data_IF_814418167796
#
_entry.id   IF_814418167796
#
_cell.length_a   1.000
_cell.length_b   1.000
_cell.length_c   1.000
_cell.angle_alpha   90.00
_cell.angle_beta   90.00
_cell.angle_gamma   90.00
#
_symmetry.space_group_name_H-M   'P 1'
#
loop_
_entity.id
_entity.type
_entity.pdbx_description
1 polymer ?
#
# COMPACT_ATOMS: atom_id res chain seq x y z
N UNK A 1 8.96 -19.74 18.73
CA UNK A 1 8.45 -19.17 17.40
C UNK A 1 7.07 -19.70 17.85
N UNK A 2 5.50 -19.04 17.90
CA UNK A 2 4.46 -20.06 17.66
C UNK A 2 3.83 -19.93 16.22
N UNK A 3 3.63 -21.10 15.96
CA UNK A 3 2.97 -21.61 15.09
C UNK A 3 2.01 -20.98 14.79
N UNK A 4 2.07 -20.36 13.25
CA UNK A 4 1.16 -19.27 13.02
C UNK A 4 0.15 -20.63 11.97
N UNK A 5 -1.35 -21.04 12.96
CA UNK A 5 -2.52 -21.47 11.93
C UNK A 5 -2.87 -21.01 11.24
N UNK A 6 -3.03 -21.37 10.04
CA UNK A 6 -4.38 -21.00 8.96
C UNK A 6 -5.57 -20.59 9.67
N UNK A 7 -6.71 -20.07 9.57
CA UNK A 7 -8.39 -20.22 9.53
C UNK A 7 -8.40 -21.09 8.26
N UNK A 8 -9.99 -21.83 8.76
CA UNK A 8 -10.23 -22.19 7.47
C UNK A 8 -10.99 -21.99 6.11
N UNK A 9 -11.15 -20.54 5.91
CA UNK A 9 -10.71 -19.89 4.81
C UNK A 9 -9.53 -19.70 4.31
N UNK A 10 -8.54 -19.15 5.69
CA UNK A 10 -7.51 -19.28 4.79
C UNK A 10 -6.81 -20.48 4.19
N UNK A 11 -7.19 -21.40 4.99
CA UNK A 11 -6.69 -22.94 3.89
C UNK A 11 -7.53 -23.23 2.73
N UNK A 12 -8.57 -23.16 2.70
CA UNK A 12 -9.25 -23.04 1.77
C UNK A 12 -8.86 -21.82 0.85
N UNK A 13 -7.96 -20.69 0.69
CA UNK A 13 -7.91 -20.03 -0.07
C UNK A 13 -6.50 -20.57 -0.52
N UNK A 14 -5.54 -21.27 0.39
CA UNK A 14 -4.12 -22.23 0.00
C UNK A 14 -4.25 -23.11 -1.02
N UNK A 15 -5.27 -24.01 -0.71
CA UNK A 15 -5.30 -25.11 -1.48
C UNK A 15 -6.25 -24.89 -2.99
N UNK A 16 -7.26 -23.53 -3.13
CA UNK A 16 -7.35 -22.79 -4.48
C UNK A 16 -6.63 -22.11 -5.30
N UNK A 17 -5.57 -21.77 -4.34
CA UNK A 17 -4.38 -20.39 -5.46
C UNK A 17 -3.46 -22.14 -5.83
N UNK A 18 -3.12 -22.54 -4.72
CA UNK A 18 -2.37 -23.73 -5.41
C UNK A 18 -2.82 -24.64 -6.29
N UNK A 19 -4.59 -25.33 -6.56
CA UNK A 19 -5.05 -25.68 -7.85
C UNK A 19 -4.93 -24.55 -8.84
N UNK A 20 -4.84 -23.86 -8.75
CA UNK A 20 -5.25 -22.55 -9.69
C UNK A 20 -3.89 -22.57 -10.81
N UNK A 21 -2.76 -21.98 -9.89
CA UNK A 21 -1.22 -22.14 -10.29
C UNK A 21 -1.26 -23.56 -10.94
N UNK A 22 -1.16 -24.41 -10.55
CA UNK A 22 -0.88 -25.82 -10.87
C UNK A 22 -1.52 -26.58 -11.82
N UNK A 23 -2.69 -25.75 -12.43
CA UNK A 23 -3.62 -26.25 -13.87
C UNK A 23 -3.42 -25.16 -14.96
N UNK A 24 -2.46 -24.13 -14.63
CA UNK A 24 -1.75 -23.19 -15.40
C UNK A 24 -2.91 -22.44 -15.83
N UNK A 25 -3.49 -21.86 -14.56
CA UNK A 25 -4.43 -20.25 -15.21
C UNK A 25 -3.69 -19.00 -14.80
N UNK A 26 -4.32 -18.31 -15.42
CA UNK A 26 -3.52 -17.20 -15.13
C UNK A 26 -3.33 -16.03 -14.12
N UNK A 27 -4.54 -16.41 -13.09
CA UNK A 27 -4.10 -15.52 -12.42
C UNK A 27 -4.56 -16.30 -11.42
N UNK A 28 -4.88 -16.00 -9.72
CA UNK A 28 -5.90 -16.22 -8.68
C UNK A 28 -6.05 -14.91 -7.63
N UNK A 29 -6.96 -14.67 -7.23
CA UNK A 29 -7.35 -13.56 -6.51
C UNK A 29 -7.76 -13.56 -5.48
N UNK A 30 -7.58 -13.10 -4.27
CA UNK A 30 -7.95 -13.24 -2.86
C UNK A 30 -8.16 -11.89 -2.53
N UNK A 31 -9.31 -12.16 -2.37
CA UNK A 31 -10.14 -10.47 -1.85
C UNK A 31 -9.87 -10.93 0.06
N UNK A 32 -10.24 -9.96 1.08
CA UNK A 32 -10.27 -9.90 1.83
C UNK A 32 -10.08 -8.77 2.87
N UNK A 33 -10.91 -8.27 3.92
CA UNK A 33 -10.34 -7.15 5.06
C UNK A 33 -9.30 -6.81 5.37
N UNK A 34 -9.12 -5.49 5.87
CA UNK A 34 -7.62 -5.54 6.57
C UNK A 34 -8.13 -6.07 7.87
N UNK A 35 -6.61 -7.04 8.08
CA UNK A 35 -6.19 -7.44 9.37
C UNK A 35 -7.03 -9.54 8.62
N UNK A 36 -7.41 -9.26 7.83
CA UNK A 36 -7.41 -10.96 7.64
C UNK A 36 -6.52 -11.61 7.29
N UNK A 37 -4.95 -11.35 7.48
CA UNK A 37 -3.50 -11.94 7.25
C UNK A 37 -3.35 -12.63 5.70
N UNK A 38 -4.23 -11.80 4.68
CA UNK A 38 -3.67 -11.75 3.35
C UNK A 38 -2.63 -11.81 2.91
N UNK A 39 -0.95 -11.24 4.00
CA UNK A 39 0.13 -10.82 3.61
C UNK A 39 0.79 -12.44 3.89
N UNK A 40 0.64 -12.55 4.80
CA UNK A 40 0.66 -13.89 5.49
C UNK A 40 0.54 -15.56 4.87
N UNK A 41 -0.63 -15.38 4.36
CA UNK A 41 -1.28 -16.50 3.54
C UNK A 41 -0.49 -16.66 2.48
N UNK A 42 -0.05 -15.35 1.60
CA UNK A 42 0.92 -15.49 0.36
C UNK A 42 2.11 -16.06 0.89
N UNK A 43 2.70 -16.10 2.30
CA UNK A 43 4.31 -17.03 2.57
C UNK A 43 3.89 -18.84 2.37
N UNK A 44 2.40 -18.47 2.76
CA UNK A 44 1.86 -20.12 2.93
C UNK A 44 1.49 -20.77 1.41
N UNK A 45 1.23 -20.12 0.50
CA UNK A 45 1.08 -20.42 -0.58
C UNK A 45 2.21 -20.66 -1.30
N UNK A 46 3.39 -19.95 -1.41
CA UNK A 46 4.81 -19.75 -2.07
C UNK A 46 5.42 -21.20 -1.64
N UNK A 47 5.52 -21.20 -0.25
CA UNK A 47 5.93 -21.99 0.49
C UNK A 47 5.27 -23.64 -0.16
N UNK A 48 3.96 -23.66 -0.04
CA UNK A 48 3.36 -24.66 -0.74
C UNK A 48 3.66 -25.49 -2.50
N UNK A 49 3.72 -24.02 -3.04
CA UNK A 49 4.29 -24.27 -4.45
C UNK A 49 5.59 -24.57 -4.50
N UNK A 50 6.80 -24.48 -3.38
CA UNK A 50 7.97 -24.02 -3.66
C UNK A 50 8.71 -23.86 -4.58
N UNK A 51 7.96 -22.10 -5.01
CA UNK A 51 8.64 -21.74 -5.80
C UNK A 51 10.06 -20.79 -5.22
N UNK A 52 11.27 -20.72 -5.36
CA UNK A 52 12.16 -19.88 -4.55
C UNK A 52 11.83 -18.25 -4.78
N UNK A 53 12.70 -17.82 -3.65
CA UNK A 53 12.28 -16.65 -3.40
C UNK A 53 12.48 -15.56 -4.82
N UNK A 54 13.71 -15.92 -5.16
CA UNK A 54 14.03 -15.43 -6.63
C UNK A 54 13.31 -15.56 -7.53
N UNK A 55 12.31 -16.57 -7.53
CA UNK A 55 11.75 -16.44 -8.81
C UNK A 55 9.97 -15.72 -8.34
N UNK A 56 10.00 -14.87 -7.51
CA UNK A 56 8.81 -14.55 -7.01
C UNK A 56 8.91 -12.82 -7.49
N UNK A 57 7.98 -12.28 -8.12
CA UNK A 57 7.88 -10.27 -7.94
C UNK A 57 6.85 -10.02 -7.32
N UNK A 58 7.52 -8.96 -5.91
CA UNK A 58 6.34 -8.57 -5.62
C UNK A 58 6.28 -7.46 -6.07
N UNK A 59 4.50 -6.93 -5.91
CA UNK A 59 4.43 -5.76 -7.03
C UNK A 59 3.75 -5.14 -5.87
N UNK A 60 3.93 -4.15 -6.02
CA UNK A 60 2.72 -2.53 -5.49
C UNK A 60 2.61 -1.70 -6.24
N UNK A 61 1.68 -0.57 -6.44
CA UNK A 61 1.41 0.05 -7.30
C UNK A 61 2.81 1.71 -6.57
N UNK A 62 2.86 1.93 -5.81
CA UNK A 62 3.81 2.70 -5.57
C UNK A 62 5.19 2.23 -4.87
N UNK A 63 5.78 3.22 -4.94
CA UNK A 63 7.54 3.02 -4.39
C UNK A 63 7.51 2.94 -2.98
N UNK A 64 6.48 3.66 -2.28
CA UNK A 64 6.62 3.60 -0.51
C UNK A 64 5.95 1.96 -0.29
N UNK A 65 4.63 1.82 -0.75
CA UNK A 65 4.38 0.19 -0.51
C UNK A 65 5.27 -0.74 -1.41
N UNK A 66 6.01 -0.72 -1.86
CA UNK A 66 7.03 -1.66 -2.27
C UNK A 66 8.40 -1.62 -1.62
N UNK A 67 8.68 -0.30 -1.09
CA UNK A 67 9.94 -0.39 0.04
C UNK A 67 9.02 -0.83 1.79
N UNK A 68 7.31 -0.89 1.88
CA UNK A 68 7.46 -1.47 2.74
C UNK A 68 7.13 -3.09 3.17
N UNK A 69 7.11 -3.73 1.29
CA UNK A 69 7.18 -4.98 1.08
C UNK A 69 8.63 -5.65 1.31
N UNK A 70 9.79 -4.89 1.00
CA UNK A 70 10.72 -5.16 1.22
C UNK A 70 11.15 -5.35 2.43
N UNK A 71 11.22 -3.87 3.20
CA UNK A 71 11.16 -4.53 4.62
C UNK A 71 10.62 -5.17 5.64
N UNK A 72 9.48 -6.26 5.09
CA UNK A 72 8.65 -7.14 5.60
C UNK A 72 9.13 -8.55 4.98
N UNK A 73 10.69 -8.54 4.16
CA UNK A 73 10.98 -9.87 3.57
C UNK A 73 10.68 -10.19 2.39
N UNK A 74 10.02 -9.46 1.14
CA UNK A 74 10.41 -9.68 0.14
C UNK A 74 11.37 -9.01 -1.27
N UNK A 75 12.27 -9.47 -0.87
CA UNK A 75 13.79 -8.89 -1.41
C UNK A 75 13.33 -8.34 -3.24
N UNK A 76 12.17 -8.83 -3.80
CA UNK A 76 12.31 -8.34 -5.00
C UNK A 76 11.26 -7.43 -5.08
N UNK A 77 11.18 -7.22 -4.36
CA UNK A 77 9.39 -6.03 -4.37
C UNK A 77 9.52 -4.51 -4.86
N UNK A 78 8.62 -4.08 -6.09
CA UNK A 78 8.62 -3.63 -7.38
C UNK A 78 8.10 -2.80 -6.95
N UNK A 79 7.95 -1.52 -8.09
CA UNK A 79 6.38 -0.81 -8.72
C UNK A 79 6.07 -2.01 -10.00
N UNK A 80 4.76 -1.50 -10.05
CA UNK A 80 4.08 -2.16 -11.30
C UNK A 80 5.03 -1.55 -12.32
N UNK A 81 5.01 -0.51 -12.13
CA UNK A 81 5.90 0.19 -13.76
C UNK A 81 7.35 -0.41 -13.74
N UNK A 82 7.74 -0.61 -12.48
CA UNK A 82 9.56 -1.32 -12.87
C UNK A 82 9.51 -2.38 -13.33
N UNK A 83 8.48 -3.22 -13.31
CA UNK A 83 8.63 -4.21 -13.48
C UNK A 83 8.18 -4.45 -15.12
N UNK A 84 7.66 -3.80 -15.76
CA UNK A 84 6.55 -3.71 -16.64
C UNK A 84 7.12 -2.54 -17.77
N UNK A 85 7.87 -2.06 -17.37
CA UNK A 85 8.73 -0.44 -18.12
C UNK A 85 10.23 -0.35 -18.09
N UNK A 86 10.79 -0.17 -19.33
CA UNK A 86 12.40 0.66 -19.56
C UNK A 86 12.15 1.86 -18.87
N UNK A 87 12.52 2.47 -17.85
CA UNK A 87 12.64 3.95 -17.96
C UNK A 87 14.07 4.29 -18.37
N UNK A 88 13.96 5.61 -19.72
CA UNK A 88 14.76 6.42 -20.00
C UNK A 88 14.87 7.64 -19.86
N UNK A 89 15.54 8.09 -19.24
CA UNK A 89 15.91 10.02 -19.39
C UNK A 89 16.21 10.57 -20.57
N UNK A 90 15.52 11.85 -20.65
CA UNK A 90 15.55 12.05 -22.12
C UNK A 90 16.65 13.22 -21.31
N UNK A 91 16.93 14.37 -22.83
CA UNK A 91 18.24 15.16 -22.62
C UNK A 91 17.28 16.44 -21.67
N UNK A 92 16.04 16.41 -21.66
CA UNK A 92 15.19 17.54 -21.00
C UNK A 92 15.42 16.83 -19.31
N UNK A 93 15.41 15.96 -19.07
CA UNK A 93 15.40 15.40 -17.70
C UNK A 93 14.04 14.83 -17.85
N UNK A 94 13.40 14.95 -18.21
CA UNK A 94 11.78 13.93 -18.56
C UNK A 94 12.18 12.29 -18.77
N UNK A 95 11.68 11.48 -17.79
CA UNK A 95 11.50 9.65 -18.28
C UNK A 95 10.41 9.44 -19.15
N UNK A 96 11.17 8.83 -20.38
CA UNK A 96 10.05 8.24 -20.66
C UNK A 96 10.03 6.61 -20.95
N UNK A 97 8.66 6.42 -20.51
CA UNK A 97 8.52 4.68 -20.36
C UNK A 97 8.31 3.96 -21.54
N UNK A 98 9.01 3.03 -21.53
CA UNK A 98 8.65 1.93 -23.05
C UNK A 98 8.39 0.57 -22.20
N UNK A 99 7.10 0.39 -22.80
CA UNK A 99 6.63 -1.54 -22.20
C UNK A 99 8.03 -2.57 -22.53
N UNK A 100 8.02 -3.30 -21.76
CA UNK A 100 8.76 -4.22 -21.92
C UNK A 100 8.35 -5.26 -22.82
N UNK A 101 8.84 -6.07 -23.51
CA UNK A 101 8.62 -7.98 -24.07
C UNK A 101 8.20 -8.59 -23.21
N UNK A 102 9.63 -8.71 -22.39
CA UNK A 102 9.84 -9.55 -21.80
C UNK A 102 10.89 -9.31 -20.29
N UNK A 103 10.25 -9.53 -19.14
CA UNK A 103 10.44 -9.48 -17.86
C UNK A 103 12.11 -9.87 -17.93
N UNK A 104 12.83 -8.58 -16.97
CA UNK A 104 14.14 -8.87 -16.87
C UNK A 104 14.74 -10.32 -16.18
N UNK A 105 13.77 -10.52 -15.20
CA UNK A 105 13.91 -11.79 -14.90
C UNK A 105 12.88 -13.04 -15.32
N UNK A 106 13.33 -14.16 -15.04
CA UNK A 106 12.65 -15.75 -14.93
C UNK A 106 11.50 -16.02 -13.62
N UNK A 107 10.43 -15.04 -13.61
CA UNK A 107 9.93 -15.22 -12.64
C UNK A 107 9.18 -15.96 -13.00
N UNK A 108 8.65 -16.76 -11.71
CA UNK A 108 7.19 -18.59 -11.72
C UNK A 108 6.23 -17.38 -11.24
N UNK A 109 6.27 -16.51 -10.06
CA UNK A 109 5.24 -16.20 -9.68
C UNK A 109 5.36 -14.43 -9.87
N UNK A 110 4.12 -14.16 -10.26
CA UNK A 110 3.64 -12.34 -9.78
C UNK A 110 2.91 -12.37 -8.55
N UNK A 111 3.34 -11.73 -7.25
CA UNK A 111 2.28 -11.37 -6.20
C UNK A 111 1.80 -9.68 -6.48
N UNK A 112 0.42 -9.49 -6.52
CA UNK A 112 0.22 -8.10 -6.51
C UNK A 112 -0.49 -7.69 -5.17
N UNK A 113 0.31 -6.98 -4.36
CA UNK A 113 -0.63 -6.67 -3.16
C UNK A 113 -1.28 -5.23 -3.06
N UNK A 114 -2.40 -4.94 -3.12
CA UNK A 114 -3.34 -3.99 -3.24
C UNK A 114 -3.84 -3.55 -4.18
N UNK A 115 -3.80 -5.05 -5.06
CA UNK A 115 -4.79 -4.25 -6.58
C UNK A 115 -5.69 -3.54 -6.84
N UNK A 116 -6.51 -3.30 -5.82
CA UNK A 116 -7.38 -2.05 -5.83
C UNK A 116 -7.09 -0.51 -6.12
N UNK A 117 -5.79 -0.43 -5.94
CA UNK A 117 -5.08 0.59 -6.62
C UNK A 117 -4.06 0.36 -7.54
N UNK A 118 -4.16 -0.71 -8.09
CA UNK A 118 -3.58 -1.02 -9.98
C UNK A 118 -4.74 -0.35 -10.82
N UNK A 119 -4.27 0.46 -11.50
CA UNK A 119 -5.29 0.94 -13.01
C UNK A 119 -5.43 -0.95 -13.95
N UNK A 120 -6.47 -0.36 -14.21
CA UNK A 120 -6.75 -1.67 -15.35
C UNK A 120 -6.13 -2.11 -16.77
N UNK A 121 -5.01 -0.92 -17.01
CA UNK A 121 -3.99 -1.06 -18.25
C UNK A 121 -3.23 -1.85 -17.34
N UNK A 122 -2.32 -1.19 -16.29
CA UNK A 122 -1.80 -2.21 -15.92
C UNK A 122 -1.90 -3.38 -15.36
N UNK A 123 -2.83 -4.29 -15.37
CA UNK A 123 -3.38 -4.95 -14.91
C UNK A 123 -3.30 -6.25 -16.04
N UNK A 124 -3.96 -5.79 -17.40
CA UNK A 124 -4.16 -6.42 -18.83
C UNK A 124 -2.46 -6.67 -18.99
N UNK A 125 -1.62 -5.76 -18.74
CA UNK A 125 0.06 -5.68 -19.38
C UNK A 125 0.62 -6.66 -18.66
N UNK A 126 0.43 -6.91 -16.86
CA UNK A 126 0.79 -8.01 -16.10
C UNK A 126 0.82 -9.22 -16.82
N UNK A 127 -0.95 -9.45 -17.25
CA UNK A 127 -1.66 -10.80 -17.69
C UNK A 127 -0.95 -11.31 -18.98
N UNK A 128 -0.45 -9.97 -20.04
CA UNK A 128 0.30 -10.67 -21.09
C UNK A 128 1.46 -10.92 -20.90
N UNK A 129 2.35 -10.87 -20.07
CA UNK A 129 3.50 -11.70 -19.78
C UNK A 129 3.44 -13.05 -19.48
N UNK A 130 2.26 -14.04 -19.27
CA UNK A 130 2.02 -15.30 -18.75
C UNK A 130 2.38 -15.73 -17.97
N UNK A 131 3.04 -15.35 -16.86
CA UNK A 131 3.29 -15.76 -15.66
C UNK A 131 2.13 -15.47 -14.43
N UNK A 132 1.91 -16.51 -13.69
CA UNK A 132 0.58 -16.51 -12.42
C UNK A 132 0.90 -15.19 -11.75
N UNK A 133 -0.04 -14.90 -11.75
CA UNK A 133 -0.31 -13.78 -10.71
C UNK A 133 -1.16 -14.13 -9.72
N UNK A 134 -0.90 -13.89 -8.22
CA UNK A 134 -1.68 -14.05 -7.52
C UNK A 134 -1.79 -12.43 -6.58
N UNK A 135 -2.71 -12.28 -6.92
CA UNK A 135 -3.19 -11.11 -6.25
C UNK A 135 -4.22 -10.88 -5.36
N UNK A 136 -3.65 -9.66 -4.57
CA UNK A 136 -4.30 -9.34 -3.02
C UNK A 136 -5.46 -8.08 -3.18
N UNK A 137 -6.15 -7.61 -2.55
CA UNK A 137 -6.51 -6.75 -2.28
C UNK A 137 -8.13 -6.88 -1.36
N UNK A 138 -8.48 -5.19 -1.04
CA UNK A 138 -9.73 -5.14 -0.17
C UNK A 138 -11.05 -4.03 -1.36
N UNK A 139 -11.92 -4.82 -1.68
CA UNK A 139 -12.99 -3.99 -2.51
C UNK A 139 -13.61 -2.71 -1.58
N UNK A 140 -13.09 -2.37 -0.14
CA UNK A 140 -13.72 -1.21 0.56
C UNK A 140 -12.35 -0.32 0.35
N UNK A 141 -10.82 -0.34 0.20
CA UNK A 141 -10.43 0.17 -0.25
C UNK A 141 -10.19 1.30 -1.48
N UNK A 142 -9.53 2.43 -1.18
CA UNK A 142 -9.75 3.64 -2.70
C UNK A 142 -9.22 2.78 -3.91
N UNK A 143 -9.78 3.50 -4.75
CA UNK A 143 -9.73 2.85 -6.20
C UNK A 143 -8.37 3.54 -6.68
N UNK A 144 -7.89 3.20 -7.82
CA UNK A 144 -6.97 3.61 -8.45
C UNK A 144 -6.83 5.45 -8.97
N UNK A 145 -5.76 6.78 -8.90
CA UNK A 145 -6.28 7.79 -8.93
C UNK A 145 -6.85 8.26 -10.07
N UNK A 146 -6.46 7.59 -11.28
CA UNK A 146 -6.89 7.38 -12.34
C UNK A 146 -8.85 7.47 -12.59
N UNK A 147 -9.64 6.66 -11.46
CA UNK A 147 -10.71 7.03 -11.63
C UNK A 147 -11.24 5.21 -12.12
N UNK A 148 -10.10 4.78 -13.05
CA UNK A 148 -10.50 3.26 -13.59
C UNK A 148 -10.37 1.98 -12.70
N UNK A 149 -10.93 1.48 -12.50
CA UNK A 149 -11.30 0.61 -10.97
C UNK A 149 -10.97 -1.02 -11.94
N UNK A 150 -9.68 -1.28 -11.17
CA UNK A 150 -9.55 -2.64 -11.72
C UNK A 150 -10.43 -3.58 -11.36
N UNK A 151 -10.89 -4.67 -12.53
CA UNK A 151 -12.36 -5.54 -12.65
C UNK A 151 -11.49 -6.66 -11.71
N UNK A 152 -10.38 -6.97 -11.62
CA UNK A 152 -9.92 -8.36 -10.84
C UNK A 152 -10.44 -8.50 -9.44
N UNK A 153 -11.18 -7.58 -8.61
CA UNK A 153 -11.43 -7.83 -7.14
C UNK A 153 -13.72 -7.81 -7.58
N UNK A 154 -13.67 -7.69 -8.77
CA UNK A 154 -14.88 -7.77 -9.03
C UNK A 154 -15.83 -9.09 -8.46
N UNK A 155 -14.73 -9.92 -9.17
CA UNK A 155 -15.03 -11.69 -8.55
C UNK A 155 -14.22 -12.14 -8.38
N UNK A 156 -13.53 -12.26 -6.72
CA UNK A 156 -12.73 -12.71 -6.26
C UNK A 156 -13.02 -14.21 -6.22
N UNK A 157 -11.97 -14.85 -6.00
CA UNK A 157 -11.92 -16.63 -6.57
C UNK A 157 -12.02 -17.23 -4.53
N UNK A 158 -11.14 -16.02 -3.83
CA UNK A 158 -11.86 -16.62 -2.24
C UNK A 158 -11.83 -14.99 -1.78
N UNK A 159 -12.89 -14.88 -0.79
CA UNK A 159 -12.99 -13.99 0.13
C UNK A 159 -12.84 -14.16 1.74
N UNK A 160 -11.90 -13.58 2.10
CA UNK A 160 -11.78 -13.65 3.52
C UNK A 160 -11.95 -12.22 4.08
N UNK A 161 -13.45 -12.63 4.80
CA UNK A 161 -13.72 -12.24 5.72
C UNK A 161 -13.89 -12.39 7.18
N UNK A 162 -12.86 -13.56 7.53
CA UNK A 162 -12.74 -13.24 9.00
C UNK A 162 -11.36 -12.52 9.54
N UNK A 163 -11.77 -11.78 10.47
CA UNK A 163 -10.79 -10.94 10.69
C UNK A 163 -10.25 -11.66 12.30
N UNK A 164 -8.31 -11.29 11.89
CA UNK A 164 -7.74 -11.91 12.83
C UNK A 164 -8.14 -12.03 14.72
N UNK A 165 -7.80 -12.27 15.27
CA UNK A 165 -8.30 -11.95 17.03
C UNK A 165 -7.76 -10.70 17.40
N UNK A 166 -6.28 -10.64 16.56
CA UNK A 166 -5.35 -9.70 17.48
C UNK A 166 -5.83 -8.18 16.54
N UNK A 167 -6.60 -8.28 15.48
CA UNK A 167 -7.29 -7.11 14.83
C UNK A 167 -8.33 -6.49 15.06
N UNK A 168 -9.00 -8.19 15.99
CA UNK A 168 -10.87 -7.24 16.27
C UNK A 168 -10.55 -6.69 17.72
N UNK A 169 -9.99 -6.63 18.18
CA UNK A 169 -9.55 -5.82 19.35
C UNK A 169 -9.30 -4.44 19.56
N UNK A 170 -8.76 -4.26 18.34
CA UNK A 170 -8.22 -2.59 17.79
C UNK A 170 -9.92 -1.85 17.13
N UNK A 171 -10.07 -0.79 18.20
CA UNK A 171 -10.86 0.38 17.90
C UNK A 171 -10.97 0.60 16.46
N UNK A 172 -10.11 0.88 15.75
CA UNK A 172 -9.58 1.15 14.43
C UNK A 172 -10.42 0.34 13.33
N UNK A 173 -10.18 -0.96 13.44
CA UNK A 173 -10.49 -2.02 12.86
C UNK A 173 -11.66 -1.91 12.94
N UNK A 174 -12.58 -2.17 14.12
CA UNK A 174 -14.30 -2.12 14.31
C UNK A 174 -14.77 -0.62 13.76
N UNK A 175 -14.07 0.03 13.89
CA UNK A 175 -14.63 0.99 12.90
C UNK A 175 -14.93 1.27 11.34
N UNK A 176 -13.56 0.63 11.37
CA UNK A 176 -13.81 0.10 9.33
C UNK A 176 -14.79 -0.71 8.98
N UNK A 177 -14.97 -1.75 9.93
CA UNK A 177 -16.19 -2.54 9.71
C UNK A 177 -17.65 -2.02 9.78
N UNK A 178 -17.52 -1.42 10.42
CA UNK A 178 -18.77 -0.48 10.76
C UNK A 178 -19.13 0.38 9.95
N UNK A 179 -17.83 1.27 8.76
CA UNK A 179 -18.62 2.04 8.07
C UNK A 179 -18.40 1.17 6.76
N UNK A 180 -18.14 -0.17 6.36
CA UNK A 180 -18.05 -1.09 5.80
C UNK A 180 -19.66 -1.65 5.42
N UNK A 181 -19.89 -2.20 7.11
CA UNK A 181 -21.50 -2.41 7.05
C UNK A 181 -22.75 -1.33 6.59
N UNK A 182 -22.02 0.11 6.25
CA UNK A 182 -23.20 1.37 5.54
C UNK A 182 -23.41 1.65 7.32
N UNK A 183 -23.35 1.45 8.37
CA UNK A 183 -23.09 1.90 9.20
C UNK A 183 -23.06 3.44 9.41
N UNK A 184 -24.14 4.36 10.19
CA UNK A 184 -23.22 5.55 10.33
C UNK A 184 -21.89 5.89 11.41
N UNK A 185 -20.91 5.89 10.89
CA UNK A 185 -19.51 6.41 11.81
C UNK A 185 -19.64 7.20 12.68
N UNK A 186 -20.43 8.33 12.40
CA UNK A 186 -21.22 9.37 13.97
C UNK A 186 -21.24 8.63 15.37
N UNK A 187 -22.02 7.60 14.61
CA UNK A 187 -22.52 6.69 15.75
C UNK A 187 -21.91 5.83 16.66
N UNK A 188 -20.46 5.65 16.01
CA UNK A 188 -19.57 4.32 16.21
C UNK A 188 -18.74 5.37 17.52
N UNK A 189 -19.02 4.07 18.76
CA UNK A 189 -18.69 4.52 20.29
C UNK A 189 -16.85 5.19 20.14
N UNK A 190 -16.71 6.45 21.25
CA UNK A 190 -15.54 6.75 21.17
C UNK A 190 -15.05 5.81 22.28
N UNK A 191 -13.69 5.41 21.61
CA UNK A 191 -12.77 4.29 22.31
C UNK A 191 -11.51 5.05 22.87
N UNK A 192 -11.40 5.15 24.29
CA UNK A 192 -10.62 6.16 24.96
C UNK A 192 -9.13 5.80 24.86
N UNK A 193 -8.32 6.78 23.72
CA UNK A 193 -6.55 6.34 23.55
C UNK A 193 -6.59 5.68 22.08
N UNK A 194 -7.99 5.51 21.55
CA UNK A 194 -7.45 4.86 20.04
C UNK A 194 -8.46 5.20 18.74
N UNK A 195 -9.43 5.59 19.48
CA UNK A 195 -10.55 6.31 18.39
C UNK A 195 -11.04 7.26 18.84
N UNK A 196 -11.38 8.69 18.29
CA UNK A 196 -12.11 9.65 19.03
C UNK A 196 -13.04 10.09 17.62
N UNK A 197 -14.40 9.88 17.53
CA UNK A 197 -15.05 10.76 15.82
C UNK A 197 -15.39 12.16 16.46
N UNK A 198 -15.62 13.18 16.00
CA UNK A 198 -15.86 14.40 16.26
C UNK A 198 -16.29 14.95 15.15
N UNK A 199 -17.52 15.29 15.25
CA UNK A 199 -18.36 16.47 14.37
C UNK A 199 -17.59 17.62 13.21
N UNK A 200 -17.82 18.02 12.61
CA UNK A 200 -17.04 18.67 11.43
C UNK A 200 -17.10 20.14 12.11
N UNK A 201 -18.43 20.74 12.74
CA UNK A 201 -19.13 21.42 13.35
C UNK A 201 -18.31 21.85 15.00
N UNK A 202 -17.77 21.03 15.25
CA UNK A 202 -17.45 21.51 16.52
C UNK A 202 -16.06 21.47 16.33
N UNK A 203 -15.69 22.45 17.12
CA UNK A 203 -14.44 22.96 17.22
C UNK A 203 -14.33 22.62 18.96
N UNK A 204 -13.37 21.89 18.70
CA UNK A 204 -12.97 21.16 20.10
C UNK A 204 -11.85 21.53 20.59
N UNK A 205 -11.73 22.22 21.91
CA UNK A 205 -10.92 22.70 22.95
C UNK A 205 -9.66 22.69 22.20
N UNK A 206 -9.25 21.14 22.44
CA UNK A 206 -7.88 20.84 21.55
C UNK A 206 -7.56 20.60 20.55
N UNK A 207 -8.06 21.36 19.32
CA UNK A 207 -7.58 21.03 18.31
C UNK A 207 -6.84 21.50 17.86
N UNK A 208 -5.37 22.55 18.16
CA UNK A 208 -4.33 23.12 18.35
C UNK A 208 -3.65 22.06 18.58
N UNK A 209 -3.89 21.48 20.08
CA UNK A 209 -3.26 20.97 20.09
C UNK A 209 -2.74 19.61 19.89
N UNK A 210 -4.02 19.06 19.48
CA UNK A 210 -4.18 17.52 19.22
C UNK A 210 -3.62 17.66 17.39
N UNK A 211 -3.12 18.34 16.69
CA UNK A 211 -2.68 18.94 15.13
C UNK A 211 -1.46 18.83 15.57
N UNK A 212 -0.36 19.64 16.29
CA UNK A 212 0.45 19.61 17.07
C UNK A 212 1.03 18.04 17.11
N UNK A 213 0.43 17.90 18.49
CA UNK A 213 0.75 16.18 18.80
C UNK A 213 0.33 14.82 17.37
N UNK A 214 0.04 14.99 16.45
CA UNK A 214 -0.47 13.78 15.47
C UNK A 214 0.91 13.62 14.79
N UNK A 215 1.29 12.60 14.86
CA UNK A 215 2.34 11.82 14.35
C UNK A 215 1.99 12.01 12.69
N UNK A 216 0.89 11.98 12.27
CA UNK A 216 0.45 12.16 10.89
C UNK A 216 -0.99 12.69 10.73
N UNK A 217 -1.06 13.40 9.59
CA UNK A 217 -2.55 14.09 9.11
C UNK A 217 -2.64 13.45 7.91
N UNK A 218 -4.10 13.16 8.08
CA UNK A 218 -4.30 12.37 6.68
C UNK A 218 -5.63 13.14 6.13
N UNK A 219 -6.03 14.22 5.13
CA UNK A 219 -7.25 15.01 4.53
C UNK A 219 -6.85 14.34 3.29
N UNK A 220 -8.77 15.15 2.43
CA UNK A 220 -8.84 14.54 1.31
C UNK A 220 -8.25 15.29 0.03
N UNK A 221 -8.06 16.04 0.34
CA UNK A 221 -7.64 16.77 -0.84
C UNK A 221 -6.19 18.00 -0.57
N UNK A 222 -5.35 18.00 -1.64
CA UNK A 222 -4.47 19.09 -1.80
C UNK A 222 -4.37 20.32 -1.10
N UNK A 223 -5.56 20.93 -1.46
CA UNK A 223 -5.72 22.23 -0.99
C UNK A 223 -6.23 21.87 0.78
N UNK A 224 -6.57 21.30 1.11
CA UNK A 224 -6.66 21.18 3.06
C UNK A 224 -5.32 20.35 3.24
N UNK A 225 -4.12 19.84 2.49
CA UNK A 225 -3.08 19.54 2.69
C UNK A 225 -2.55 20.79 3.32
N UNK A 226 -2.22 21.70 2.05
CA UNK A 226 -1.37 23.49 2.43
C UNK A 226 -1.91 24.33 3.25
N UNK A 227 -3.63 24.11 3.51
CA UNK A 227 -4.31 24.67 4.46
C UNK A 227 -3.47 24.00 5.81
N UNK A 228 -3.61 23.09 6.21
CA UNK A 228 -3.41 22.06 7.35
C UNK A 228 -2.05 22.37 7.90
N UNK A 229 -1.04 22.17 6.92
CA UNK A 229 0.64 22.46 7.36
C UNK A 229 0.99 24.49 7.01
N UNK A 230 0.16 24.72 6.80
CA UNK A 230 0.26 26.25 7.11
C UNK A 230 -0.42 26.65 8.38
N UNK A 231 -1.46 26.18 8.56
CA UNK A 231 -1.70 26.27 9.76
C UNK A 231 -0.63 25.63 10.78
N UNK A 232 -0.79 24.75 11.32
CA UNK A 232 0.84 23.64 12.04
C UNK A 232 2.00 24.62 12.00
N UNK A 233 2.37 24.74 10.65
CA UNK A 233 3.77 26.20 10.68
C UNK A 233 3.91 27.05 11.45
N UNK A 234 2.73 27.80 11.28
CA UNK A 234 2.50 29.08 11.88
C UNK A 234 2.29 28.91 13.72
N UNK A 235 1.51 28.04 14.06
CA UNK A 235 1.76 27.03 15.37
C UNK A 235 2.62 26.65 16.03
N UNK A 236 3.68 26.69 15.16
CA UNK A 236 5.28 26.43 15.71
C UNK A 236 6.21 27.24 15.32
N UNK A 237 5.69 28.79 14.86
CA UNK A 237 5.94 29.69 14.52
C UNK A 237 7.52 29.46 13.46
N UNK A 238 7.29 28.68 12.35
CA UNK A 238 8.05 27.77 11.08
C UNK A 238 7.81 29.21 9.97
N UNK A 239 8.35 29.27 8.97
CA UNK A 239 7.90 29.87 8.17
C UNK A 239 7.46 29.08 6.88
N UNK A 240 7.39 29.41 5.71
CA UNK A 240 6.66 29.17 4.36
C UNK A 240 7.80 27.93 4.11
N UNK A 241 9.32 28.18 4.27
CA UNK A 241 10.49 27.37 3.81
C UNK A 241 10.57 26.35 4.90
N UNK A 242 10.56 25.02 4.08
CA UNK A 242 11.38 23.65 4.77
C UNK A 242 12.58 24.18 6.15
N UNK A 243 12.22 23.81 7.36
CA UNK A 243 13.66 23.73 8.46
C UNK A 243 13.88 22.92 8.48
N UNK A 244 14.74 22.45 9.54
CA UNK A 244 15.46 21.42 10.24
C UNK A 244 14.20 20.99 11.06
N UNK A 245 14.15 19.85 11.29
CA UNK A 245 13.27 18.76 11.77
C UNK A 245 12.08 18.70 11.27
N UNK A 246 11.53 19.51 10.19
CA UNK A 246 10.11 19.24 9.22
C UNK A 246 10.48 18.04 8.83
N UNK A 247 9.12 17.21 9.12
CA UNK A 247 9.10 15.94 8.15
C UNK A 247 8.58 16.74 6.88
N UNK A 248 9.20 15.78 5.71
CA UNK A 248 8.87 15.88 4.46
C UNK A 248 8.53 14.81 3.78
N UNK A 249 7.32 14.90 2.83
CA UNK A 249 7.43 13.91 1.71
C UNK A 249 7.67 13.75 0.07
N UNK A 250 8.50 12.81 -0.45
CA UNK A 250 8.62 12.86 -1.64
C UNK A 250 7.67 13.12 -2.27
N UNK A 251 7.46 14.20 -3.66
CA UNK A 251 5.89 14.36 -4.49
C UNK A 251 6.09 13.61 -6.20
N UNK A 252 7.69 13.43 -6.17
CA UNK A 252 7.88 12.53 -7.37
C UNK A 252 8.92 11.67 -7.46
N UNK A 253 9.51 10.54 -8.09
CA UNK A 253 10.34 9.87 -8.07
C UNK A 253 11.45 10.50 -8.64
N UNK A 254 12.73 10.15 -7.19
CA UNK A 254 14.12 10.54 -7.47
C UNK A 254 14.79 9.66 -7.95
N UNK A 255 15.59 8.39 -9.06
CA UNK A 255 16.38 7.46 -9.16
C UNK A 255 17.24 7.62 -8.61
N UNK A 256 18.43 8.69 -8.94
CA UNK A 256 19.34 9.22 -9.05
C UNK A 256 19.99 9.33 -7.44
N UNK A 257 18.62 9.85 -6.76
CA UNK A 257 19.27 10.45 -5.08
C UNK A 257 18.35 9.24 -4.30
N UNK A 258 19.51 9.13 -3.55
CA UNK A 258 19.40 7.45 -2.79
C UNK A 258 19.24 8.44 -1.25
N UNK A 259 18.78 7.16 -0.40
CA UNK A 259 19.07 7.70 0.95
C UNK A 259 19.99 7.15 1.77
N UNK A 260 20.19 7.51 2.86
CA UNK A 260 21.59 7.37 3.84
C UNK A 260 21.37 5.62 3.71
N UNK A 261 20.67 4.81 3.31
CA UNK A 261 19.91 3.24 3.31
C UNK A 261 20.00 3.02 1.99
N UNK A 262 20.44 3.52 1.02
CA UNK A 262 20.48 3.30 -0.23
C UNK A 262 19.23 2.83 -1.48
N UNK A 263 18.31 3.76 -0.72
CA UNK A 263 16.91 3.61 -1.20
C UNK A 263 16.66 4.58 -2.23
N UNK A 264 16.45 4.53 -3.59
CA UNK A 264 16.37 5.60 -4.09
C UNK A 264 14.95 6.55 -3.54
N UNK A 265 15.00 7.97 -3.92
CA UNK A 265 13.94 8.77 -3.20
C UNK A 265 12.91 8.72 -4.03
N UNK A 266 11.49 7.67 -4.06
CA UNK A 266 10.59 7.58 -4.45
C UNK A 266 9.25 8.77 -3.98
N UNK A 267 8.47 8.69 -4.90
CA UNK A 267 7.13 9.32 -4.41
C UNK A 267 6.26 8.50 -3.37
N UNK A 268 6.25 9.29 -2.31
CA UNK A 268 5.34 8.65 -1.02
C UNK A 268 6.54 9.31 -0.13
N UNK A 269 8.02 8.68 -0.16
CA UNK A 269 8.71 8.90 0.70
C UNK A 269 8.87 9.71 1.48
N UNK A 270 9.01 8.96 2.96
CA UNK A 270 9.10 10.25 3.96
C UNK A 270 10.36 10.35 4.60
N UNK A 271 10.67 11.35 4.78
CA UNK A 271 12.15 11.83 5.53
C UNK A 271 11.43 12.97 6.55
N UNK A 272 13.02 13.32 7.22
CA UNK A 272 13.20 14.99 8.00
C UNK A 272 14.08 15.14 7.51
N UNK A 273 14.10 16.66 8.18
CA UNK A 273 15.29 17.57 7.11
C UNK A 273 16.26 17.14 8.38
N UNK A 274 17.58 17.08 8.36
CA UNK A 274 18.77 17.13 8.87
C UNK A 274 19.39 18.42 9.38
N UNK A 275 19.66 18.66 10.22
CA UNK A 275 20.81 19.88 9.96
C UNK A 275 22.19 19.80 9.46
N UNK A 276 22.18 20.55 8.93
CA UNK A 276 23.50 20.69 7.98
C UNK A 276 23.50 21.57 7.12
N UNK A 277 24.84 21.57 5.99
CA UNK A 277 24.67 22.36 4.90
C UNK A 277 24.68 21.95 3.52
N UNK A 278 23.99 20.81 4.17
CA UNK A 278 23.61 20.10 2.54
C UNK A 278 22.04 19.79 2.27
N UNK A 279 21.39 20.43 1.80
CA UNK A 279 19.99 20.00 1.26
C UNK A 279 19.80 18.63 0.01
N UNK A 280 19.50 17.36 0.81
CA UNK A 280 18.97 16.34 0.18
C UNK A 280 17.98 16.84 -0.06
#
# INVERSE_FOLDING_TARGET
MNEITLTTKQEEALKIACARYTIGMPYTVISGYAGAGKSTLVKFIISALNIPDEKVAYIAYTGKAANVLKNKGCPNAMTAHKLLYHARQTKTGNYVFTPKKVLDEDYELIVVDEVSMLPQELWYQLLSHGVHILAMGDPGQLSPPSGETNTALENPHVFLDEIMRQAQESAIIRLSMHIREGKDFRLFPTVSGEVRVIPHKWQFEDENQTLLQASQILCGTNAQRFEINDKVRKMLGRGPVPEPEDKIIGLKNHWDDVSDEGNALTNGAIGSIVPGDHYI
#
